data_IF_031618742723
#
_entry.id   IF_031618742723
#
_cell.length_a   1.000
_cell.length_b   1.000
_cell.length_c   1.000
_cell.angle_alpha   90.00
_cell.angle_beta   90.00
_cell.angle_gamma   90.00
#
_symmetry.space_group_name_H-M   'P 1'
#
loop_
_entity.id
_entity.type
_entity.pdbx_description
1 polymer ?
#
# COMPACT_ATOMS: atom_id res chain seq x y z
N UNK A 1 10.61 -16.20 -9.25
CA UNK A 1 9.84 -14.42 -10.23
C UNK A 1 9.34 -13.80 -10.98
N UNK A 2 9.75 -14.31 -12.67
CA UNK A 2 8.71 -13.98 -13.05
C UNK A 2 7.15 -14.55 -13.67
N UNK A 3 6.97 -15.88 -12.54
CA UNK A 3 5.99 -16.00 -12.33
C UNK A 3 4.86 -15.65 -11.94
N UNK A 4 5.48 -15.00 -10.50
CA UNK A 4 4.94 -14.22 -9.80
C UNK A 4 4.06 -13.46 -10.02
N UNK A 5 5.13 -12.34 -10.81
CA UNK A 5 4.41 -11.13 -11.39
C UNK A 5 3.52 -11.62 -12.80
N UNK A 6 3.67 -12.42 -13.87
CA UNK A 6 2.70 -12.83 -14.35
C UNK A 6 1.36 -12.98 -13.84
N UNK A 7 1.15 -14.04 -12.72
CA UNK A 7 -0.16 -14.17 -11.96
C UNK A 7 -0.48 -13.22 -11.78
N UNK A 8 0.41 -11.98 -11.02
CA UNK A 8 0.19 -10.81 -10.60
C UNK A 8 -0.80 -9.69 -11.30
N UNK A 9 0.26 -9.78 -12.61
CA UNK A 9 -0.71 -8.98 -13.52
C UNK A 9 -2.20 -9.08 -13.76
N UNK A 10 -1.89 -10.67 -14.32
CA UNK A 10 -3.19 -11.38 -14.88
C UNK A 10 -4.52 -10.47 -13.72
N UNK A 11 -4.15 -11.86 -12.28
CA UNK A 11 -5.03 -11.35 -11.44
C UNK A 11 -5.74 -9.74 -11.56
N UNK A 12 -4.53 -8.71 -11.75
CA UNK A 12 -4.93 -7.32 -11.47
C UNK A 12 -5.69 -7.01 -12.61
N UNK A 13 -5.87 -8.02 -14.19
CA UNK A 13 -6.74 -7.37 -14.66
C UNK A 13 -7.85 -7.85 -14.90
N UNK A 14 -8.27 -8.63 -13.82
CA UNK A 14 -9.40 -9.41 -13.52
C UNK A 14 -9.78 -10.68 -14.12
N UNK A 15 -8.55 -11.54 -14.44
CA UNK A 15 -8.49 -13.30 -15.16
C UNK A 15 -8.89 -13.49 -13.69
N UNK A 16 -10.22 -13.97 -13.90
CA UNK A 16 -10.95 -15.50 -13.28
C UNK A 16 -10.46 -16.36 -12.92
N UNK A 17 -9.58 -17.10 -13.98
CA UNK A 17 -9.16 -18.77 -14.12
C UNK A 17 -7.75 -18.59 -13.00
N UNK A 18 -6.89 -17.56 -12.80
CA UNK A 18 -6.28 -17.24 -12.17
C UNK A 18 -6.57 -16.92 -11.06
N UNK A 19 -7.62 -15.56 -10.68
CA UNK A 19 -8.11 -15.64 -9.55
C UNK A 19 -8.55 -16.89 -9.04
N UNK A 20 -9.42 -17.88 -9.07
CA UNK A 20 -9.87 -18.92 -9.08
C UNK A 20 -8.74 -19.46 -7.97
N UNK A 21 -7.81 -19.61 -9.06
CA UNK A 21 -6.80 -20.79 -8.76
C UNK A 21 -5.57 -20.37 -7.45
N UNK A 22 -5.87 -19.35 -7.68
CA UNK A 22 -5.07 -18.22 -6.11
C UNK A 22 -5.64 -18.40 -4.97
N UNK A 23 -7.43 -18.08 -4.96
CA UNK A 23 -8.54 -18.71 -4.22
C UNK A 23 -8.70 -20.75 -3.72
N UNK A 24 -8.21 -21.36 -4.33
CA UNK A 24 -8.42 -22.41 -4.54
C UNK A 24 -6.62 -23.21 -3.84
N UNK A 25 -5.67 -22.30 -4.16
CA UNK A 25 -4.10 -22.48 -3.19
C UNK A 25 -4.65 -21.65 -2.30
N UNK A 26 -5.06 -20.38 -1.83
CA UNK A 26 -5.16 -19.90 -0.54
C UNK A 26 -5.98 -20.52 0.65
N UNK A 27 -6.97 -21.36 -0.01
CA UNK A 27 -8.17 -22.30 0.99
C UNK A 27 -7.28 -23.27 1.23
N UNK A 28 -6.60 -24.35 0.06
CA UNK A 28 -5.58 -25.29 0.70
C UNK A 28 -4.47 -25.10 1.99
N UNK A 29 -4.08 -23.85 2.03
CA UNK A 29 -2.68 -23.25 2.27
C UNK A 29 -3.40 -22.92 3.77
N UNK A 30 -4.77 -22.72 3.97
CA UNK A 30 -5.13 -21.95 4.93
C UNK A 30 -5.59 -23.21 6.08
N UNK A 31 -6.81 -23.83 5.19
CA UNK A 31 -7.37 -25.40 5.99
C UNK A 31 -6.37 -26.26 6.21
N UNK A 32 -5.30 -26.62 5.34
CA UNK A 32 -4.66 -27.65 5.66
C UNK A 32 -3.14 -27.09 6.18
N UNK A 33 -2.94 -26.14 6.34
CA UNK A 33 -1.43 -25.81 6.46
C UNK A 33 -0.52 -26.46 5.95
N UNK A 34 -0.85 -26.07 4.21
CA UNK A 34 0.24 -26.48 3.23
C UNK A 34 0.86 -25.44 2.98
N UNK A 35 2.62 -25.70 2.65
CA UNK A 35 3.11 -24.56 2.38
C UNK A 35 3.15 -23.92 1.32
N UNK A 36 2.86 -22.91 1.19
CA UNK A 36 3.13 -21.58 0.04
C UNK A 36 4.24 -21.52 -0.52
N UNK A 37 4.47 -21.98 -1.48
CA UNK A 37 5.79 -21.28 -2.41
C UNK A 37 6.23 -20.22 -1.94
N UNK A 38 7.30 -19.41 -1.30
CA UNK A 38 7.73 -18.46 -1.13
C UNK A 38 7.76 -16.86 -1.86
N UNK A 39 7.95 -17.82 -3.48
CA UNK A 39 7.97 -16.44 -4.95
C UNK A 39 6.32 -15.88 -5.01
N UNK A 40 5.32 -17.08 -4.53
CA UNK A 40 4.34 -16.73 -4.77
C UNK A 40 3.13 -16.66 -3.67
N UNK A 41 3.83 -16.83 -2.22
CA UNK A 41 3.16 -16.52 -1.46
C UNK A 41 2.37 -15.16 -1.47
N UNK A 42 3.43 -13.59 -1.53
CA UNK A 42 2.36 -12.92 -1.75
C UNK A 42 1.59 -12.23 -2.82
N UNK A 43 1.95 -12.75 -3.64
CA UNK A 43 1.21 -12.76 -5.21
C UNK A 43 -0.40 -13.22 -4.45
N UNK A 44 -0.14 -14.68 -4.29
CA UNK A 44 -1.37 -15.48 -3.68
C UNK A 44 -2.59 -14.68 -2.38
N UNK A 45 -1.85 -13.81 -1.66
CA UNK A 45 -2.41 -13.27 -0.57
C UNK A 45 -2.74 -12.21 -0.70
N UNK A 46 -2.06 -11.52 -2.30
CA UNK A 46 -2.48 -9.89 -2.55
C UNK A 46 -4.02 -10.22 -3.54
N UNK A 47 -3.98 -11.39 -4.41
CA UNK A 47 -5.13 -12.06 -4.84
C UNK A 47 -6.47 -11.84 -3.99
N UNK A 48 -6.49 -12.50 -2.68
CA UNK A 48 -7.42 -12.68 -1.91
C UNK A 48 -7.58 -11.04 -1.21
N UNK A 49 -6.28 -10.42 -1.03
CA UNK A 49 -6.49 -9.25 -0.16
C UNK A 49 -7.25 -8.11 -0.96
N UNK A 50 -7.60 -8.42 -2.36
CA UNK A 50 -8.45 -7.58 -3.24
C UNK A 50 -9.45 -8.25 -3.70
N UNK A 51 -9.49 -9.34 -3.55
CA UNK A 51 -10.80 -10.03 -4.27
C UNK A 51 -11.54 -10.64 -3.45
N UNK A 52 -12.09 -10.76 -2.33
CA UNK A 52 -12.35 -11.85 -1.75
C UNK A 52 -13.15 -10.89 -0.63
N UNK A 53 -12.99 -9.21 -0.42
CA UNK A 53 -13.59 -8.26 0.53
C UNK A 53 -12.79 -8.60 2.06
N UNK A 54 -14.45 -8.83 3.20
CA UNK A 54 -14.38 -8.90 4.55
C UNK A 54 -13.68 -10.58 4.79
N UNK A 55 -14.18 -11.14 4.03
CA UNK A 55 -14.15 -12.32 4.16
C UNK A 55 -12.37 -12.91 4.27
N UNK A 56 -11.87 -12.55 3.16
CA UNK A 56 -10.39 -12.45 2.64
C UNK A 56 -9.75 -11.69 3.76
N UNK A 57 -10.10 -10.82 3.84
CA UNK A 57 -9.27 -9.84 4.71
C UNK A 57 -9.51 -10.22 6.54
N UNK A 58 -10.00 -11.41 6.69
CA UNK A 58 -10.48 -11.42 8.20
C UNK A 58 -9.18 -13.02 7.87
N UNK A 59 -9.67 -13.60 6.96
CA UNK A 59 -8.40 -15.07 6.95
C UNK A 59 -6.95 -14.21 6.91
N UNK A 60 -6.91 -13.41 6.60
CA UNK A 60 -5.33 -12.76 6.16
C UNK A 60 -4.84 -12.34 7.55
N UNK A 61 -5.59 -11.58 8.37
CA UNK A 61 -5.61 -11.23 9.66
C UNK A 61 -5.49 -12.23 10.30
N UNK A 62 -6.18 -13.15 10.29
CA UNK A 62 -6.23 -14.86 10.89
C UNK A 62 -5.01 -15.20 11.06
N UNK A 63 -4.22 -14.88 9.67
CA UNK A 63 -2.69 -15.50 9.40
C UNK A 63 -1.82 -14.71 10.16
N UNK A 64 -1.94 -13.60 10.12
CA UNK A 64 -1.22 -12.27 10.52
C UNK A 64 -0.69 -12.34 11.99
N UNK A 65 -1.78 -12.70 12.98
CA UNK A 65 -2.06 -13.25 14.40
C UNK A 65 -1.34 -14.19 15.22
N UNK A 66 -1.60 -15.40 14.09
CA UNK A 66 -1.21 -16.76 13.88
C UNK A 66 0.18 -17.06 14.24
N UNK A 67 0.70 -16.85 12.56
CA UNK A 67 2.44 -16.79 12.24
C UNK A 67 3.19 -16.45 13.36
N UNK A 68 4.03 -17.03 13.32
CA UNK A 68 5.67 -16.59 14.23
C UNK A 68 6.49 -17.18 13.09
N UNK A 69 6.38 -16.00 11.56
CA UNK A 69 7.40 -15.91 10.75
C UNK A 69 7.08 -14.29 10.35
N UNK A 70 8.30 -13.17 10.66
CA UNK A 70 8.07 -12.46 10.29
C UNK A 70 8.05 -12.28 8.15
N UNK A 71 8.50 -12.91 7.68
CA UNK A 71 8.37 -12.55 6.29
C UNK A 71 6.83 -12.77 6.31
N UNK A 72 6.20 -13.99 6.59
CA UNK A 72 4.72 -14.02 5.88
C UNK A 72 3.97 -12.84 7.14
N UNK A 73 4.32 -12.52 8.22
CA UNK A 73 3.40 -10.95 8.83
C UNK A 73 3.36 -10.17 7.61
N UNK A 74 4.75 -9.68 7.17
CA UNK A 74 4.96 -8.63 6.49
C UNK A 74 3.97 -8.93 4.98
N UNK A 75 4.04 -10.19 4.23
CA UNK A 75 3.45 -10.53 3.12
C UNK A 75 1.46 -10.53 3.17
N UNK A 76 1.31 -10.91 4.46
CA UNK A 76 -0.05 -10.54 5.00
C UNK A 76 -0.31 -8.67 5.44
N UNK A 77 0.85 -7.97 5.99
CA UNK A 77 0.33 -6.56 6.09
C UNK A 77 0.30 -5.73 4.60
N UNK A 78 0.99 -6.30 3.54
CA UNK A 78 0.78 -5.92 2.25
C UNK A 78 -0.64 -6.19 1.61
N UNK A 79 -1.00 -7.61 1.56
CA UNK A 79 -1.97 -8.26 1.28
C UNK A 79 -3.33 -7.51 1.74
N UNK A 80 -3.42 -7.06 2.82
CA UNK A 80 -4.78 -6.47 3.98
C UNK A 80 -4.66 -5.29 2.90
N UNK A 81 -3.50 -4.49 3.17
CA UNK A 81 -3.84 -2.93 2.62
C UNK A 81 -4.02 -3.14 1.13
N UNK A 82 -3.86 -3.71 0.12
CA UNK A 82 -4.83 -4.18 -1.07
C UNK A 82 -5.98 -4.33 -1.36
N UNK A 83 -6.97 -4.42 -0.41
CA UNK A 83 -8.60 -4.13 -0.67
C UNK A 83 -8.83 -3.26 -1.08
N UNK A 84 -9.86 -3.47 -2.15
CA UNK A 84 -10.56 -3.00 -2.86
C UNK A 84 -11.89 -1.87 -1.93
N UNK A 85 -11.31 -1.90 -1.21
CA UNK A 85 -12.82 -1.89 -0.20
C UNK A 85 -12.20 -0.43 0.66
N UNK A 86 -13.01 0.76 0.87
CA UNK A 86 -12.54 1.87 1.38
C UNK A 86 -12.53 1.38 3.19
N UNK A 87 -13.69 0.90 3.71
CA UNK A 87 -14.39 0.67 4.77
C UNK A 87 -12.98 -0.55 5.43
N UNK A 88 -12.67 -1.50 4.56
CA UNK A 88 -11.91 -2.54 5.48
C UNK A 88 -9.91 -1.74 5.54
N UNK A 89 -10.10 -0.53 3.91
CA UNK A 89 -8.57 0.11 4.75
C UNK A 89 -8.64 1.17 5.85
N UNK A 90 -9.80 1.40 5.90
CA UNK A 90 -9.57 2.47 7.53
C UNK A 90 -10.04 1.74 8.98
N UNK A 91 -10.18 0.63 8.97
CA UNK A 91 -10.51 -0.76 9.64
C UNK A 91 -9.19 -0.83 9.85
N UNK A 92 -8.32 -1.31 8.82
CA UNK A 92 -6.86 -2.44 8.76
C UNK A 92 -5.96 -0.76 9.09
N UNK A 93 -5.83 0.32 8.79
CA UNK A 93 -5.03 1.17 8.87
C UNK A 93 -5.04 1.42 10.31
N UNK A 94 -6.23 2.05 11.12
CA UNK A 94 -6.39 1.76 12.73
C UNK A 94 -5.45 0.88 13.10
N UNK A 95 -6.45 -0.52 12.86
CA UNK A 95 -5.74 -1.47 13.17
C UNK A 95 -4.07 -1.72 13.46
N UNK A 96 -3.39 -1.38 12.62
CA UNK A 96 -2.32 -1.37 12.20
C UNK A 96 -1.61 -0.28 13.40
N UNK A 97 -1.85 0.93 12.54
CA UNK A 97 -1.29 2.30 13.61
C UNK A 97 -1.99 2.79 14.67
N UNK A 98 -3.05 2.69 14.90
CA UNK A 98 -3.51 3.15 16.20
C UNK A 98 -3.44 2.33 17.37
N UNK A 99 -4.70 1.26 17.24
CA UNK A 99 -4.08 0.32 17.97
C UNK A 99 -2.59 -0.11 18.46
N UNK A 100 -1.59 -0.39 17.17
CA UNK A 100 -0.19 -0.54 17.34
C UNK A 100 0.05 -1.57 16.77
N UNK A 101 -0.80 -2.37 16.46
CA UNK A 101 -0.71 -3.99 16.50
C UNK A 101 0.72 -4.61 14.91
N UNK A 102 0.62 -3.54 14.33
CA UNK A 102 1.70 -3.83 13.44
C UNK A 102 2.71 -2.55 13.84
N UNK A 103 4.29 -3.28 13.57
CA UNK A 103 5.43 -2.61 14.56
C UNK A 103 5.86 -1.63 13.03
N UNK A 104 6.37 -0.53 13.88
CA UNK A 104 6.36 0.62 13.06
C UNK A 104 7.26 0.36 11.65
N UNK A 105 8.71 -0.20 12.05
CA UNK A 105 9.25 -0.47 10.81
C UNK A 105 8.23 -1.27 9.53
N UNK A 106 7.16 -1.74 10.16
CA UNK A 106 6.18 -2.74 8.55
C UNK A 106 5.41 -1.62 8.76
N UNK A 107 4.70 -0.20 9.31
CA UNK A 107 3.96 0.57 8.58
C UNK A 107 3.77 0.77 7.42
N UNK A 108 5.08 0.95 6.85
CA UNK A 108 5.29 1.24 5.13
C UNK A 108 4.94 0.77 4.58
N UNK A 109 5.00 -0.52 4.75
CA UNK A 109 4.62 -1.98 4.09
C UNK A 109 2.65 -1.47 3.28
N UNK A 110 1.99 -0.83 4.54
CA UNK A 110 0.81 -1.08 4.05
C UNK A 110 0.96 0.29 3.00
N UNK A 111 1.31 1.27 3.06
CA UNK A 111 1.23 2.44 2.04
C UNK A 111 1.33 1.65 0.71
N UNK A 112 2.38 0.97 0.62
CA UNK A 112 3.06 0.37 -0.29
C UNK A 112 1.87 -0.83 -1.10
N UNK A 113 1.13 -1.34 -0.05
CA UNK A 113 -0.12 -2.36 -0.46
C UNK A 113 -1.45 -1.71 -0.74
N UNK A 114 -1.45 -0.52 -0.18
CA UNK A 114 -2.94 0.52 -0.73
C UNK A 114 -2.62 1.17 -1.87
N UNK A 115 -1.32 1.34 -2.33
CA UNK A 115 -1.44 1.80 -4.01
C UNK A 115 -1.78 0.48 -4.91
N UNK A 116 -1.74 -0.23 -4.71
CA UNK A 116 -2.16 -1.15 -5.75
C UNK A 116 -3.61 -1.21 -6.20
N UNK A 117 -4.43 -0.03 -5.51
CA UNK A 117 -6.09 0.06 -6.39
C UNK A 117 -5.96 1.45 -5.78
N UNK A 118 -7.19 1.74 -6.82
CA UNK A 118 -7.19 3.49 -7.20
C UNK A 118 -7.77 4.01 -5.61
N UNK A 119 -8.87 3.27 -5.00
CA UNK A 119 -9.45 3.25 -4.13
C UNK A 119 -8.29 3.62 -3.04
N UNK A 120 -7.46 2.86 -2.57
CA UNK A 120 -6.44 2.47 -1.72
C UNK A 120 -5.38 3.92 -1.86
N UNK A 121 -5.18 4.58 -3.46
CA UNK A 121 -4.34 5.40 -3.25
C UNK A 121 -4.82 6.94 -3.07
N UNK A 122 -6.01 7.20 -3.36
CA UNK A 122 -7.00 8.21 -2.70
C UNK A 122 -7.15 8.15 -1.01
N UNK A 123 -7.09 6.89 -0.50
CA UNK A 123 -7.25 6.78 0.77
C UNK A 123 -6.00 7.19 1.40
N UNK A 124 -5.01 6.54 1.14
CA UNK A 124 -4.08 6.98 1.65
C UNK A 124 -3.25 8.19 1.57
N UNK A 125 -3.34 9.05 0.67
CA UNK A 125 -3.39 10.45 1.02
C UNK A 125 -3.80 11.11 1.53
N UNK A 126 -5.23 10.93 1.93
CA UNK A 126 -6.06 11.56 2.56
C UNK A 126 -5.59 11.25 4.18
N UNK A 127 -5.16 9.86 4.50
CA UNK A 127 -4.92 9.30 6.01
C UNK A 127 -3.34 9.74 6.28
N UNK A 128 -2.69 9.62 5.38
CA UNK A 128 -1.62 10.74 5.27
C UNK A 128 -1.66 12.07 6.27
N UNK A 129 -2.25 13.08 5.51
CA UNK A 129 -2.41 14.35 5.74
C UNK A 129 -3.16 14.21 7.22
N UNK A 130 -4.38 13.49 7.51
CA UNK A 130 -4.74 13.68 8.47
C UNK A 130 -4.59 13.44 9.88
N UNK A 131 -3.22 12.07 9.38
CA UNK A 131 -2.44 11.50 10.68
C UNK A 131 -0.89 12.08 10.24
N UNK A 132 -0.39 13.08 9.90
CA UNK A 132 0.73 13.61 10.04
C UNK A 132 1.76 13.90 11.35
N UNK A 133 0.67 14.17 12.23
CA UNK A 133 1.50 14.61 13.23
C UNK A 133 1.76 12.88 13.99
N UNK A 134 0.54 12.20 14.01
CA UNK A 134 0.87 10.51 14.41
C UNK A 134 1.77 9.85 13.84
N UNK A 135 1.80 10.21 12.59
CA UNK A 135 3.21 9.02 11.87
C UNK A 135 4.41 9.52 12.22
N UNK A 136 4.59 11.28 12.34
CA UNK A 136 5.95 11.80 13.14
C UNK A 136 6.65 11.73 14.11
N UNK A 137 5.42 11.33 15.54
CA UNK A 137 6.27 10.73 16.15
C UNK A 137 6.43 9.18 16.69
N UNK A 138 5.56 8.65 15.83
CA UNK A 138 6.05 7.03 15.22
C UNK A 138 7.49 6.48 14.91
N UNK A 139 7.49 6.91 13.89
CA UNK A 139 8.29 7.18 12.70
C UNK A 139 9.95 8.11 13.70
N UNK A 140 9.73 9.32 14.59
CA UNK A 140 10.97 9.83 14.78
C UNK A 140 10.84 10.76 14.06
N UNK A 141 10.19 11.42 13.37
CA UNK A 141 10.17 12.69 12.73
C UNK A 141 10.55 12.63 11.19
N UNK A 142 10.48 14.11 10.36
CA UNK A 142 10.56 14.08 9.12
C UNK A 142 11.64 13.62 8.51
N UNK A 143 12.82 13.46 9.07
CA UNK A 143 14.06 12.77 8.34
C UNK A 143 14.00 11.87 8.59
N UNK A 144 13.31 10.72 8.97
CA UNK A 144 13.02 9.40 8.95
C UNK A 144 12.68 8.81 7.55
N UNK A 145 13.19 7.96 7.29
CA UNK A 145 13.31 6.84 6.21
C UNK A 145 11.96 6.31 6.12
N UNK A 146 11.23 5.84 7.20
CA UNK A 146 10.00 5.28 7.01
C UNK A 146 9.12 6.07 6.79
N UNK A 147 9.05 7.74 7.18
CA UNK A 147 8.04 8.92 7.07
C UNK A 147 8.04 8.82 5.30
N UNK A 148 9.26 9.32 4.91
CA UNK A 148 9.80 10.22 3.98
C UNK A 148 9.34 8.50 2.54
N UNK A 149 9.43 7.26 3.05
CA UNK A 149 8.88 6.04 1.97
C UNK A 149 7.18 6.14 2.15
N UNK A 150 6.70 6.51 3.40
CA UNK A 150 4.90 6.38 3.44
C UNK A 150 4.50 8.17 2.76
N UNK A 151 5.37 9.39 2.85
CA UNK A 151 5.48 10.15 2.12
C UNK A 151 5.02 9.98 0.48
N UNK A 152 6.12 9.25 0.13
CA UNK A 152 6.29 9.26 -1.32
C UNK A 152 5.32 7.89 -1.77
N UNK A 153 5.25 6.99 -0.61
CA UNK A 153 4.02 6.17 -1.51
C UNK A 153 3.14 6.70 -1.05
N UNK A 154 2.29 7.68 -0.72
CA UNK A 154 1.12 8.45 -0.83
C UNK A 154 0.71 9.56 -1.81
N UNK A 155 2.10 10.26 -2.50
CA UNK A 155 2.34 11.53 -3.32
C UNK A 155 2.52 10.74 -4.37
N UNK A 156 3.25 9.32 -4.73
CA UNK A 156 3.45 9.21 -6.29
C UNK A 156 2.39 8.50 -7.31
N UNK A 157 1.18 8.37 -6.52
CA UNK A 157 -0.24 7.59 -7.26
C UNK A 157 -0.91 8.32 -7.86
N UNK A 158 -0.71 9.91 -7.47
CA UNK A 158 -1.41 11.10 -7.74
C UNK A 158 -0.99 11.61 -8.96
N UNK A 159 -1.98 11.94 -10.08
CA UNK A 159 -1.51 12.59 -11.54
C UNK A 159 -2.67 13.62 -11.47
N UNK A 160 -2.43 14.46 -11.00
CA UNK A 160 -3.41 15.71 -11.37
C UNK A 160 -2.54 17.00 -10.34
N UNK A 161 -2.61 18.12 -11.29
CA UNK A 161 -2.25 19.19 -10.94
C UNK A 161 -2.77 19.54 -9.71
N UNK A 162 -4.01 19.74 -9.31
CA UNK A 162 -5.14 19.85 -7.59
C UNK A 162 -4.29 19.07 -7.25
N UNK A 163 -4.06 18.01 -6.68
CA UNK A 163 -3.24 17.24 -5.84
C UNK A 163 -1.71 17.48 -5.74
N UNK A 164 -1.20 17.93 -6.85
CA UNK A 164 0.48 18.53 -6.87
C UNK A 164 0.28 20.02 -5.65
N UNK A 165 -0.58 20.81 -6.09
CA UNK A 165 -0.72 21.56 -5.20
C UNK A 165 -0.93 21.93 -3.96
N UNK A 166 -1.95 20.68 -3.82
CA UNK A 166 -2.33 20.44 -2.14
C UNK A 166 -0.85 19.94 -1.81
N UNK A 167 -0.18 18.50 -2.12
CA UNK A 167 1.23 18.45 -1.76
C UNK A 167 2.18 19.21 -1.47
N UNK A 168 2.42 20.24 -2.11
CA UNK A 168 2.92 21.48 -1.83
C UNK A 168 2.55 22.26 -0.43
N UNK A 169 1.07 22.54 -0.86
CA UNK A 169 0.78 24.03 0.57
C UNK A 169 0.88 22.45 1.66
N UNK A 170 0.82 21.40 1.83
CA UNK A 170 0.95 20.24 3.07
C UNK A 170 2.39 20.36 3.51
N UNK A 171 3.10 20.12 2.51
CA UNK A 171 4.68 20.29 3.02
C UNK A 171 5.32 21.44 3.34
N UNK A 172 4.60 22.61 3.16
CA UNK A 172 5.15 24.40 2.90
C UNK A 172 4.48 23.60 5.18
N UNK A 173 3.36 23.25 5.48
CA UNK A 173 2.94 23.54 6.62
C UNK A 173 3.76 22.68 7.66
N UNK A 174 4.00 21.57 7.21
CA UNK A 174 4.74 20.82 7.70
C UNK A 174 6.26 20.70 8.19
N UNK A 175 6.56 21.50 6.90
CA UNK A 175 8.46 21.19 6.81
C UNK A 175 8.68 22.98 6.82
N UNK A 176 9.42 23.78 8.02
CA UNK A 176 9.91 24.59 8.15
C UNK A 176 11.21 24.43 7.41
N UNK A 177 11.18 24.39 6.14
CA UNK A 177 12.43 23.93 4.94
C UNK A 177 13.65 24.07 5.21
N UNK A 178 13.92 23.23 5.88
CA UNK A 178 15.59 23.55 5.75
C UNK A 178 16.59 22.28 4.18
N UNK A 179 17.50 22.39 3.95
CA UNK A 179 17.84 21.81 2.44
C UNK A 179 17.91 20.45 2.00
N UNK A 180 17.48 19.63 3.01
CA UNK A 180 17.67 18.45 2.43
C UNK A 180 16.11 17.71 1.93
N UNK A 181 15.67 19.04 1.81
CA UNK A 181 13.74 18.14 1.74
C UNK A 181 13.62 18.71 0.11
N UNK A 182 14.10 19.53 -0.08
CA UNK A 182 14.50 20.28 -1.47
C UNK A 182 14.26 19.03 -2.74
N UNK A 183 15.19 18.13 -2.50
CA UNK A 183 15.86 16.70 -3.51
C UNK A 183 14.30 16.09 -3.05
N UNK A 184 14.15 15.54 -2.12
CA UNK A 184 12.47 14.46 -2.31
C UNK A 184 11.68 14.78 -2.71
N UNK A 185 11.03 16.46 -2.40
CA UNK A 185 10.04 16.92 -2.80
C UNK A 185 10.41 17.24 -4.20
N UNK A 186 11.45 17.52 -5.18
CA UNK A 186 11.44 17.86 -6.06
C UNK A 186 11.48 16.19 -7.07
N UNK A 187 11.46 15.26 -6.35
CA UNK A 187 11.81 13.89 -7.22
C UNK A 187 10.23 13.73 -6.86
N UNK A 188 9.41 13.72 -5.71
CA UNK A 188 8.10 13.67 -5.79
C UNK A 188 7.49 14.04 -6.42
N UNK A 189 7.54 15.97 -6.92
CA UNK A 189 6.93 16.66 -7.52
C UNK A 189 7.56 16.33 -9.16
N UNK A 190 8.28 16.67 -9.66
CA UNK A 190 8.80 15.26 -10.66
C UNK A 190 8.03 14.49 -11.46
N UNK A 191 7.98 13.76 -9.99
CA UNK A 191 7.22 12.20 -10.77
C UNK A 191 5.79 12.53 -11.22
N UNK A 192 5.08 13.39 -9.70
CA UNK A 192 3.73 13.64 -9.89
C UNK A 192 3.48 14.82 -11.72
N UNK A 193 4.40 15.54 -11.93
CA UNK A 193 4.43 16.59 -12.95
C UNK A 193 4.83 15.61 -14.34
N UNK A 194 5.71 15.08 -13.81
CA UNK A 194 5.96 13.83 -15.20
C UNK A 194 5.03 13.35 -16.04
N UNK A 195 4.03 12.66 -14.60
CA UNK A 195 2.73 11.77 -15.20
C UNK A 195 1.62 12.45 -15.32
N UNK A 196 1.39 13.54 -14.99
CA UNK A 196 0.46 15.13 -15.79
C UNK A 196 0.80 15.41 -16.98
N UNK A 197 1.94 15.65 -17.47
CA UNK A 197 2.46 15.62 -18.51
C UNK A 197 2.66 14.61 -19.94
N UNK A 198 2.45 13.45 -19.20
CA UNK A 198 2.33 12.13 -20.16
C UNK A 198 0.73 11.91 -20.64
N UNK A 199 0.35 11.64 -19.20
CA UNK A 199 -1.61 11.80 -19.44
C UNK A 199 -2.13 12.82 -20.59
N UNK A 200 -1.47 14.23 -20.59
CA UNK A 200 -1.84 15.20 -21.29
C UNK A 200 -1.15 15.01 -22.78
N UNK A 201 -0.21 14.61 -22.98
CA UNK A 201 0.56 14.30 -24.46
C UNK A 201 -0.22 13.22 -25.07
N UNK A 202 -0.85 12.10 -23.94
CA UNK A 202 -1.29 10.94 -24.67
C UNK A 202 -2.18 11.03 -25.32
N UNK A 203 -3.53 12.12 -24.18
CA UNK A 203 -4.83 11.96 -24.72
C UNK A 203 -5.40 13.48 -25.47
N UNK A 204 -4.60 14.55 -25.20
CA UNK A 204 -4.87 15.77 -25.86
C UNK A 204 -4.72 15.95 -27.19
N UNK A 205 -3.39 15.36 -27.87
CA UNK A 205 -2.82 15.66 -29.16
C UNK A 205 -3.41 14.32 -30.22
#
# INVERSE_FOLDING_TARGET
MLRALILGRLARCGDEATIKIAREKFEEHFEKKTELHPDLRLTIYGVIGRCDGESGANKLKKIFETVDFGEVERHCIIAMSQTSEESLLKSFFKYAIEEGKVRSQDLMLMFYGARATKIGQDFIWSYFKDHTKVLLGKFGGVNSSLFQHCFKASSDGQCSSMIAADVEVHCACIFFVPRGWVILLKVAMHSVEAIVWIVDFLFFK
#
